data_IF_519317917956
#
_entry.id   IF_519317917956
#
_cell.length_a   1.000
_cell.length_b   1.000
_cell.length_c   1.000
_cell.angle_alpha   90.00
_cell.angle_beta   90.00
_cell.angle_gamma   90.00
#
_symmetry.space_group_name_H-M   'P 1'
#
loop_
_entity.id
_entity.type
_entity.pdbx_description
1 polymer ?
#
# COMPACT_ATOMS: atom_id res chain seq x y z
N UNK A 1 -0.82 16.04 -32.13
CA UNK A 1 -1.36 15.05 -32.02
C UNK A 1 -0.96 15.54 -30.57
N UNK A 2 -1.38 16.44 -29.36
CA UNK A 2 -0.93 16.54 -27.97
C UNK A 2 -2.19 16.14 -27.14
N UNK A 3 -1.69 15.24 -26.60
CA UNK A 3 -2.98 14.31 -25.51
C UNK A 3 -1.80 13.58 -24.52
N UNK A 4 -2.11 14.06 -23.50
CA UNK A 4 -1.71 13.09 -22.10
C UNK A 4 -1.96 11.67 -22.59
N UNK A 5 -1.37 10.61 -22.61
CA UNK A 5 -1.47 8.96 -23.11
C UNK A 5 -1.86 8.56 -21.85
N UNK A 6 -1.61 9.08 -20.80
CA UNK A 6 -1.63 8.49 -19.40
C UNK A 6 -2.88 8.18 -18.87
N UNK A 7 -2.87 7.35 -18.36
CA UNK A 7 -3.83 6.56 -17.29
C UNK A 7 -4.53 7.33 -16.21
N UNK A 8 -5.79 7.87 -16.79
CA UNK A 8 -6.79 8.23 -15.80
C UNK A 8 -7.81 7.51 -15.03
N UNK A 9 -7.77 7.51 -13.50
CA UNK A 9 -8.72 6.64 -12.94
C UNK A 9 -10.13 7.48 -11.92
N UNK A 10 -11.39 7.33 -13.23
CA UNK A 10 -12.42 8.65 -12.78
C UNK A 10 -13.30 8.04 -11.52
N UNK A 11 -13.24 6.84 -10.99
CA UNK A 11 -13.85 5.96 -9.71
C UNK A 11 -13.11 5.14 -9.10
N UNK A 12 -13.43 4.96 -7.64
CA UNK A 12 -13.52 3.73 -6.70
C UNK A 12 -13.73 2.02 -7.99
N UNK A 13 -14.65 2.21 -8.47
CA UNK A 13 -14.90 1.24 -9.40
C UNK A 13 -13.57 0.53 -10.08
N UNK A 14 -13.02 2.05 -10.51
CA UNK A 14 -11.80 1.82 -12.12
C UNK A 14 -10.82 1.38 -11.16
N UNK A 15 -10.67 2.11 -9.65
CA UNK A 15 -9.51 2.03 -8.63
C UNK A 15 -9.19 0.49 -8.62
N UNK A 16 -10.24 0.17 -8.12
CA UNK A 16 -10.49 -1.31 -7.70
C UNK A 16 -9.89 -2.09 -8.65
N UNK A 17 -10.58 -2.07 -9.77
CA UNK A 17 -10.13 -3.08 -11.04
C UNK A 17 -9.01 -2.96 -11.75
N UNK A 18 -8.01 -1.68 -11.71
CA UNK A 18 -6.63 -1.64 -11.40
C UNK A 18 -5.96 -1.99 -10.44
N UNK A 19 -6.45 -2.05 -9.68
CA UNK A 19 -5.49 -2.56 -8.42
C UNK A 19 -5.28 -3.69 -8.18
N UNK A 20 -6.68 -4.47 -8.57
CA UNK A 20 -7.44 -6.45 -8.80
C UNK A 20 -5.92 -6.57 -9.69
N UNK A 21 -6.04 -6.13 -11.04
CA UNK A 21 -4.89 -6.74 -11.82
C UNK A 21 -3.73 -6.24 -11.65
N UNK A 22 -3.07 -5.34 -11.30
CA UNK A 22 -1.47 -5.12 -10.79
C UNK A 22 -1.10 -5.86 -9.63
N UNK A 23 -1.86 -6.00 -8.31
CA UNK A 23 -1.74 -6.17 -7.53
C UNK A 23 -2.24 -7.70 -7.41
N UNK A 24 -3.79 -7.77 -7.14
CA UNK A 24 -4.27 -8.59 -6.47
C UNK A 24 -3.82 -9.97 -6.88
N UNK A 25 -4.12 -9.96 -8.21
CA UNK A 25 -3.90 -11.39 -9.03
C UNK A 25 -2.28 -12.16 -8.54
N UNK A 26 -1.48 -10.85 -8.14
CA UNK A 26 0.26 -11.49 -7.95
C UNK A 26 -0.49 -11.80 -5.93
N UNK A 27 -0.93 -11.37 -5.15
CA UNK A 27 -2.08 -12.15 -3.98
C UNK A 27 -2.63 -13.45 -4.02
N UNK A 28 -3.49 -13.80 -5.43
CA UNK A 28 -3.96 -14.76 -5.41
C UNK A 28 -2.41 -16.12 -6.21
N UNK A 29 -1.70 -15.53 -6.50
CA UNK A 29 -0.44 -16.44 -7.05
C UNK A 29 0.37 -16.99 -6.25
N UNK A 30 0.63 -15.64 -5.29
CA UNK A 30 1.15 -16.01 -3.85
C UNK A 30 0.29 -17.07 -2.86
N UNK A 31 -0.94 -17.03 -2.74
CA UNK A 31 -1.73 -18.20 -1.72
C UNK A 31 -1.16 -19.41 -2.81
N UNK A 32 -1.36 -19.19 -4.20
CA UNK A 32 -1.38 -20.29 -4.94
C UNK A 32 0.10 -20.99 -4.56
N UNK A 33 1.13 -20.39 -4.77
CA UNK A 33 2.45 -20.68 -4.32
C UNK A 33 2.24 -21.58 -3.49
N UNK A 34 2.04 -20.68 -2.10
CA UNK A 34 2.47 -21.02 -0.36
C UNK A 34 1.39 -22.19 -0.07
N UNK A 35 0.73 -22.47 -1.20
CA UNK A 35 -0.38 -23.79 -0.96
C UNK A 35 0.38 -25.15 -1.54
N UNK A 36 1.41 -24.93 -2.21
CA UNK A 36 2.17 -26.19 -1.98
C UNK A 36 3.37 -26.51 -1.34
N UNK A 37 3.41 -25.14 -0.15
CA UNK A 37 4.76 -25.06 0.67
C UNK A 37 3.69 -26.25 1.84
N UNK A 38 4.69 -27.40 2.92
CA UNK A 38 3.99 -28.13 3.44
C UNK A 38 3.84 -27.70 5.02
N UNK A 39 3.68 -26.62 5.07
CA UNK A 39 3.42 -25.41 6.27
C UNK A 39 2.23 -24.98 6.09
N UNK A 40 1.62 -24.88 5.29
CA UNK A 40 -0.31 -24.40 4.70
C UNK A 40 -0.97 -25.50 4.95
N UNK A 41 -1.91 -25.82 5.67
CA UNK A 41 -3.07 -26.86 5.32
C UNK A 41 -3.92 -26.22 4.39
N UNK A 42 -4.59 -26.74 3.58
CA UNK A 42 -5.37 -26.19 2.90
C UNK A 42 -6.68 -26.03 3.29
N UNK A 43 -7.25 -25.99 4.43
CA UNK A 43 -7.85 -25.33 5.48
C UNK A 43 -7.80 -23.37 5.56
N UNK A 44 -5.99 -23.73 6.04
CA UNK A 44 -5.66 -22.14 5.65
C UNK A 44 -5.85 -21.45 4.45
N UNK A 45 -5.18 -22.40 3.49
CA UNK A 45 -5.41 -21.75 1.83
C UNK A 45 -6.63 -21.66 1.27
N UNK A 46 -7.69 -22.01 2.00
CA UNK A 46 -9.14 -21.64 1.66
C UNK A 46 -9.50 -20.33 1.96
N UNK A 47 -8.86 -20.29 3.26
CA UNK A 47 -9.23 -18.85 3.95
C UNK A 47 -8.43 -17.64 3.20
N UNK A 48 -6.96 -17.87 3.02
CA UNK A 48 -6.26 -16.83 2.22
C UNK A 48 -6.89 -16.44 1.26
N UNK A 49 -7.36 -17.20 0.68
CA UNK A 49 -8.06 -16.71 -0.58
C UNK A 49 -8.90 -15.60 -0.33
N UNK A 50 -9.90 -15.29 0.75
CA UNK A 50 -11.02 -14.43 1.24
C UNK A 50 -9.72 -13.18 1.47
N UNK A 51 -8.50 -13.26 1.92
CA UNK A 51 -8.01 -11.93 2.03
C UNK A 51 -6.31 -11.47 0.99
N UNK A 52 -6.41 -12.09 0.15
CA UNK A 52 -4.93 -12.38 -0.58
C UNK A 52 -5.26 -11.05 -1.77
N UNK A 53 -6.44 -10.66 -1.83
CA UNK A 53 -6.95 -9.34 -2.92
C UNK A 53 -6.66 -8.29 -1.98
N UNK A 54 -7.22 -7.80 -0.70
CA UNK A 54 -7.14 -7.01 -0.07
C UNK A 54 -5.54 -7.28 0.43
N UNK A 55 -5.06 -7.92 0.73
CA UNK A 55 -2.71 -7.92 0.69
C UNK A 55 -2.59 -7.18 -0.62
N UNK A 56 -2.80 -7.19 -1.59
CA UNK A 56 -2.73 -6.95 -3.11
C UNK A 56 -2.95 -5.36 -3.10
N UNK A 57 -3.83 -5.03 -2.86
CA UNK A 57 -4.96 -3.83 -2.95
C UNK A 57 -4.08 -2.46 -1.89
N UNK A 58 -4.32 -3.13 -0.72
CA UNK A 58 -3.51 -2.87 0.01
C UNK A 58 -2.22 -1.78 -0.18
N UNK A 59 -1.16 -2.68 -0.56
CA UNK A 59 0.29 -2.62 -1.06
C UNK A 59 0.04 -1.19 -2.21
N UNK A 60 -0.62 -1.91 -3.04
CA UNK A 60 -0.34 -1.35 -4.73
C UNK A 60 -1.68 0.21 -4.05
N UNK A 61 -2.14 0.22 -3.06
CA UNK A 61 -2.97 1.56 -3.17
C UNK A 61 -1.89 3.09 -2.34
N UNK A 62 -0.95 2.03 -0.96
CA UNK A 62 -0.26 2.86 -0.33
C UNK A 62 0.87 3.13 -0.96
N UNK A 63 1.50 2.38 -2.57
CA UNK A 63 2.61 2.81 -3.58
C UNK A 63 1.65 3.92 -4.31
N UNK A 64 0.81 3.90 -4.82
CA UNK A 64 -0.20 4.81 -5.64
C UNK A 64 -0.27 6.36 -4.85
N UNK A 65 -0.41 6.06 -3.51
CA UNK A 65 -0.14 7.34 -3.04
C UNK A 65 1.28 7.86 -2.20
N UNK A 66 2.16 7.10 -2.58
CA UNK A 66 3.56 7.67 -1.59
C UNK A 66 3.81 8.24 -3.74
N UNK A 67 3.94 8.13 -4.57
CA UNK A 67 4.22 8.51 -5.52
C UNK A 67 4.00 9.17 -6.59
N UNK A 68 2.85 9.74 -6.75
CA UNK A 68 1.72 10.35 -7.72
C UNK A 68 2.65 11.01 -8.60
N UNK A 69 3.94 11.84 -8.09
CA UNK A 69 4.35 12.71 -9.11
C UNK A 69 5.60 12.10 -9.99
N UNK A 70 6.39 10.69 -9.56
CA UNK A 70 6.44 10.01 -10.54
C UNK A 70 5.85 9.47 -11.11
N UNK A 71 4.52 8.94 -11.11
CA UNK A 71 3.21 8.25 -11.93
C UNK A 71 3.59 8.95 -12.80
N UNK A 72 3.10 10.93 -12.65
CA UNK A 72 2.69 11.91 -13.93
C UNK A 72 4.08 12.08 -14.64
N UNK A 73 5.54 12.34 -14.11
CA UNK A 73 6.29 12.31 -14.68
C UNK A 73 6.96 11.32 -15.97
N UNK A 74 6.95 9.86 -15.30
CA UNK A 74 7.45 8.73 -15.88
C UNK A 74 6.44 8.61 -16.88
N UNK A 75 4.97 8.55 -16.85
CA UNK A 75 4.13 7.69 -17.75
C UNK A 75 2.27 8.51 -17.77
N UNK A 76 3.10 10.16 -17.71
CA UNK A 76 1.64 10.69 -17.55
C UNK A 76 0.45 10.46 -17.07
N UNK A 77 0.63 9.14 -15.76
CA UNK A 77 -0.63 9.01 -15.42
C UNK A 77 -1.09 9.47 -14.10
N UNK A 78 -2.62 9.92 -14.01
CA UNK A 78 -3.01 9.93 -12.84
C UNK A 78 -4.19 8.78 -12.04
N UNK A 79 -3.27 8.22 -11.02
CA UNK A 79 -3.75 7.15 -10.31
C UNK A 79 -4.94 7.33 -9.47
N UNK A 80 -4.87 8.67 -8.84
CA UNK A 80 -5.81 9.21 -7.68
C UNK A 80 -7.02 9.21 -8.52
N UNK A 81 -8.17 8.63 -7.76
CA UNK A 81 -9.93 8.73 -8.81
C UNK A 81 -10.67 9.58 -8.33
N UNK A 82 -10.92 10.28 -9.72
CA UNK A 82 -11.09 12.14 -9.61
C UNK A 82 -12.74 12.07 -8.96
N UNK A 83 -13.04 10.91 -8.76
CA UNK A 83 -14.60 10.96 -7.13
C UNK A 83 -14.24 11.45 -5.72
N UNK A 84 -12.59 11.01 -6.02
CA UNK A 84 -12.36 11.17 -4.40
C UNK A 84 -11.45 12.97 -4.31
N UNK A 85 -11.44 13.21 -4.87
CA UNK A 85 -10.71 14.44 -5.54
C UNK A 85 -12.19 15.74 -5.49
N UNK A 86 -11.25 16.74 -4.63
CA UNK A 86 -12.48 18.42 -4.18
C UNK A 86 -12.25 18.70 -5.69
N UNK A 87 -11.26 18.43 -6.98
CA UNK A 87 -11.13 18.96 -7.91
C UNK A 87 -11.29 17.71 -9.14
N UNK A 88 -10.63 17.80 -10.04
CA UNK A 88 -10.17 17.58 -11.47
C UNK A 88 -8.79 16.70 -10.83
N UNK A 89 -8.62 15.87 -12.46
CA UNK A 89 -6.91 15.35 -12.29
C UNK A 89 -6.68 16.53 -13.26
N UNK A 90 -7.15 17.51 -13.91
CA UNK A 90 -6.12 18.64 -14.49
C UNK A 90 -5.74 19.78 -13.08
N UNK A 91 -6.26 19.52 -11.99
CA UNK A 91 -5.91 19.92 -10.81
C UNK A 91 -4.68 19.74 -10.35
N UNK A 92 -5.29 17.78 -10.18
CA UNK A 92 -3.66 17.40 -9.96
C UNK A 92 -2.58 17.60 -10.78
N UNK A 93 -3.13 17.42 -12.12
CA UNK A 93 -1.44 17.80 -12.93
C UNK A 93 -1.19 19.22 -12.83
N UNK A 94 -1.54 19.84 -12.71
CA UNK A 94 -1.19 21.45 -12.46
C UNK A 94 -0.35 21.98 -10.93
N UNK A 95 -1.49 21.12 -9.62
CA UNK A 95 -0.20 20.68 -8.50
C UNK A 95 0.83 20.09 -8.49
N UNK A 96 1.10 18.80 -9.49
CA UNK A 96 2.80 18.06 -9.68
C UNK A 96 3.53 19.12 -10.68
N UNK A 97 2.83 19.84 -11.47
CA UNK A 97 3.72 20.79 -12.02
C UNK A 97 4.68 21.73 -11.16
N UNK A 98 3.90 22.13 -10.51
CA UNK A 98 3.76 23.48 -9.60
C UNK A 98 4.32 22.98 -7.82
N UNK A 99 4.19 21.83 -7.58
CA UNK A 99 4.28 21.08 -6.65
C UNK A 99 3.99 21.65 -5.44
N UNK A 100 2.59 21.95 -5.37
CA UNK A 100 1.71 22.78 -4.09
C UNK A 100 0.42 21.85 -4.69
N UNK A 101 0.30 20.93 -3.34
CA UNK A 101 -0.51 19.74 -3.48
C UNK A 101 -2.02 19.40 -2.50
N UNK A 102 -2.45 21.25 -2.83
CA UNK A 102 -3.98 21.05 -1.90
C UNK A 102 -5.04 20.04 -2.29
N UNK A 103 -5.40 19.80 -3.61
CA UNK A 103 -6.10 19.05 -4.60
C UNK A 103 -5.78 17.66 -3.88
N UNK A 104 -4.27 17.31 -4.20
CA UNK A 104 -3.68 16.06 -4.01
C UNK A 104 -4.13 15.52 -2.54
N UNK A 105 -3.80 16.34 -1.44
CA UNK A 105 -3.81 15.93 -0.13
C UNK A 105 -5.00 15.37 0.18
N UNK A 106 -5.91 16.25 0.18
CA UNK A 106 -7.50 16.06 0.32
C UNK A 106 -7.55 14.62 -0.26
N UNK A 107 -7.61 14.92 -1.40
CA UNK A 107 -7.97 13.27 -1.77
C UNK A 107 -7.34 11.83 -1.64
N UNK A 108 -5.73 12.17 -1.20
CA UNK A 108 -5.46 10.91 -0.70
C UNK A 108 -5.99 10.75 1.02
N UNK A 109 -6.27 11.79 1.64
CA UNK A 109 -7.18 11.26 2.85
C UNK A 109 -8.28 9.68 2.84
N UNK A 110 -9.27 10.18 1.59
CA UNK A 110 -10.27 9.13 1.77
C UNK A 110 -9.49 7.45 1.16
N UNK A 111 -8.12 7.99 -0.02
CA UNK A 111 -7.94 6.47 -0.21
C UNK A 111 -6.90 6.05 0.95
N UNK A 112 -6.49 6.85 1.75
CA UNK A 112 -5.89 6.64 2.97
C UNK A 112 -6.92 5.29 3.76
N UNK A 113 -8.31 6.48 3.70
CA UNK A 113 -9.18 5.60 4.85
C UNK A 113 -9.75 3.83 4.01
N UNK A 114 -9.41 3.59 2.61
CA UNK A 114 -9.73 2.86 2.15
C UNK A 114 -8.31 2.05 2.13
N UNK A 115 -7.24 2.54 2.39
CA UNK A 115 -5.78 1.48 2.17
C UNK A 115 -6.09 0.68 3.65
N UNK A 116 -6.53 1.41 5.08
CA UNK A 116 -6.71 0.92 5.76
C UNK A 116 -7.28 -0.20 6.20
N UNK A 117 -8.67 -0.17 5.82
CA UNK A 117 -9.85 -0.98 5.78
C UNK A 117 -9.11 -2.32 4.85
N UNK A 118 -8.11 -2.05 4.01
CA UNK A 118 -7.30 -3.05 3.46
C UNK A 118 -6.20 -3.87 4.12
N UNK A 119 -5.91 -2.61 4.72
CA UNK A 119 -4.64 -3.16 5.61
C UNK A 119 -5.11 -4.12 7.01
N UNK A 120 -6.16 -3.66 7.34
CA UNK A 120 -6.66 -4.73 8.38
C UNK A 120 -7.18 -6.24 7.59
N UNK A 121 -7.37 -6.72 6.84
CA UNK A 121 -7.68 -7.78 5.80
C UNK A 121 -6.19 -8.23 5.76
N UNK A 122 -5.59 -7.27 5.32
CA UNK A 122 -3.81 -8.13 5.05
C UNK A 122 -3.42 -8.22 6.21
N UNK A 123 -3.83 -7.92 6.89
CA UNK A 123 -2.97 -8.45 8.04
C UNK A 123 -3.58 -10.05 8.84
N UNK A 124 -5.28 -9.62 8.72
CA UNK A 124 -5.89 -11.46 8.58
C UNK A 124 -5.27 -12.43 7.72
N UNK A 125 -5.07 -11.90 6.36
CA UNK A 125 -4.24 -12.86 5.84
C UNK A 125 -3.23 -13.40 6.25
N UNK A 126 -1.76 -12.08 6.60
CA UNK A 126 -0.82 -12.57 6.98
C UNK A 126 -0.82 -13.55 8.48
N UNK A 127 -1.67 -13.16 9.42
CA UNK A 127 -1.72 -14.10 10.59
C UNK A 127 -2.41 -15.06 10.50
N UNK A 128 -3.34 -15.74 9.10
CA UNK A 128 -3.55 -17.12 9.15
C UNK A 128 -2.62 -17.80 8.89
N UNK A 129 -1.39 -17.27 8.52
CA UNK A 129 0.06 -18.28 8.25
C UNK A 129 0.71 -18.46 9.57
N UNK A 130 1.16 -19.90 9.78
CA UNK A 130 1.69 -20.26 11.34
C UNK A 130 2.68 -19.26 11.64
N UNK A 131 3.18 -18.77 12.70
CA UNK A 131 3.92 -18.11 13.61
C UNK A 131 5.37 -18.60 13.17
N UNK A 132 5.49 -20.19 13.25
CA UNK A 132 6.63 -20.49 13.08
C UNK A 132 7.31 -20.54 11.47
N UNK A 133 5.93 -20.00 10.45
CA UNK A 133 6.27 -20.21 9.08
C UNK A 133 7.39 -19.17 8.48
N UNK A 134 8.52 -19.51 7.69
CA UNK A 134 9.08 -18.05 7.29
C UNK A 134 8.26 -17.57 5.88
N UNK A 135 7.20 -17.98 5.40
CA UNK A 135 6.35 -17.15 4.97
C UNK A 135 6.00 -16.00 5.24
N UNK A 136 5.64 -16.22 6.79
CA UNK A 136 4.95 -14.89 7.54
C UNK A 136 5.59 -14.10 7.59
N UNK A 137 7.40 -14.62 7.69
CA UNK A 137 8.45 -12.99 7.50
C UNK A 137 8.58 -12.03 6.25
N UNK A 138 7.97 -13.59 5.24
CA UNK A 138 8.11 -12.54 3.78
C UNK A 138 7.25 -11.73 3.61
N UNK A 139 5.40 -11.95 3.81
CA UNK A 139 4.68 -11.17 3.87
C UNK A 139 4.60 -9.48 5.25
N UNK A 140 4.89 -9.90 6.31
CA UNK A 140 5.43 -9.14 6.87
C UNK A 140 6.11 -8.11 6.41
N UNK A 141 6.90 -8.25 6.02
CA UNK A 141 7.94 -7.01 5.45
C UNK A 141 7.47 -6.32 4.53
N UNK A 142 6.88 -6.53 3.62
CA UNK A 142 6.02 -5.32 2.46
C UNK A 142 5.07 -4.74 3.26
N UNK A 143 4.19 -5.94 4.11
CA UNK A 143 2.87 -5.16 4.98
C UNK A 143 3.35 -4.04 5.70
N UNK A 144 4.75 -3.93 6.87
CA UNK A 144 4.98 -3.05 7.85
C UNK A 144 5.71 -2.02 7.13
N UNK A 145 6.33 -1.97 5.84
CA UNK A 145 6.87 -0.86 5.19
C UNK A 145 5.63 -0.04 4.44
N UNK A 146 4.44 -0.71 3.91
CA UNK A 146 3.17 0.15 3.92
C UNK A 146 2.50 0.84 4.75
N UNK A 147 2.86 -0.08 5.85
CA UNK A 147 2.05 0.67 7.10
C UNK A 147 3.00 2.30 7.52
N UNK A 148 4.11 1.87 7.78
CA UNK A 148 4.86 2.51 7.90
C UNK A 148 4.90 4.14 6.97
N UNK A 149 5.12 3.59 5.36
CA UNK A 149 4.83 4.27 4.18
C UNK A 149 3.21 4.81 4.87
N UNK A 150 2.20 4.57 4.56
CA UNK A 150 1.08 4.96 5.25
C UNK A 150 1.16 6.22 6.27
N UNK A 151 1.62 6.10 7.14
CA UNK A 151 1.97 6.95 8.90
C UNK A 151 2.84 8.13 7.89
N UNK A 152 3.70 8.25 7.41
CA UNK A 152 4.37 9.15 6.59
C UNK A 152 3.88 9.95 5.50
N UNK A 153 2.86 9.25 4.76
CA UNK A 153 1.72 9.96 3.79
C UNK A 153 0.92 10.73 4.85
N UNK A 154 0.57 10.49 5.84
CA UNK A 154 -0.49 10.97 6.96
C UNK A 154 0.22 11.89 7.71
N UNK A 155 1.60 12.38 7.94
CA UNK A 155 2.44 13.37 9.02
C UNK A 155 2.95 14.06 8.11
N UNK A 156 3.17 14.24 6.74
CA UNK A 156 4.21 14.69 5.83
C UNK A 156 3.78 15.02 4.55
N UNK A 157 2.00 14.66 4.16
CA UNK A 157 1.15 14.72 2.93
C UNK A 157 2.35 15.81 1.90
N UNK A 158 2.36 16.93 2.38
CA UNK A 158 3.49 17.99 1.30
C UNK A 158 4.54 17.40 0.26
N UNK A 159 5.29 16.18 0.91
CA UNK A 159 6.44 15.64 0.45
C UNK A 159 5.97 14.93 -0.60
N UNK A 160 4.72 14.25 -0.51
CA UNK A 160 4.24 13.23 -1.56
C UNK A 160 4.76 14.20 -3.21
N UNK A 161 4.05 15.01 -3.37
CA UNK A 161 4.13 16.21 -4.50
C UNK A 161 5.24 16.34 -4.87
N UNK A 162 6.30 16.83 -3.81
CA UNK A 162 7.73 17.06 -4.03
C UNK A 162 8.43 15.70 -4.05
N UNK A 163 8.43 14.70 -4.04
CA UNK A 163 9.07 13.21 -4.87
C UNK A 163 9.75 12.81 -3.46
N UNK A 164 9.51 13.64 -2.14
CA UNK A 164 10.95 13.37 -1.52
C UNK A 164 10.11 12.11 -0.53
N UNK A 165 9.14 12.05 -0.10
CA UNK A 165 8.09 11.04 1.13
C UNK A 165 8.66 9.74 1.09
N UNK A 166 9.48 9.38 2.12
CA UNK A 166 10.21 8.11 2.67
C UNK A 166 9.97 7.06 3.77
N UNK A 167 10.22 6.44 3.67
CA UNK A 167 10.30 5.88 5.41
C UNK A 167 12.16 5.48 5.53
N UNK A 168 12.34 6.53 6.78
CA UNK A 168 14.08 6.49 7.11
C UNK A 168 14.47 4.82 7.20
N UNK A 169 15.94 4.86 6.54
CA UNK A 169 16.66 3.41 6.48
C UNK A 169 16.85 2.68 7.92
N UNK A 170 16.87 3.64 8.88
CA UNK A 170 16.96 2.90 10.57
C UNK A 170 15.32 2.32 10.75
N UNK A 171 14.19 3.03 9.99
CA UNK A 171 13.26 1.91 10.33
C UNK A 171 13.46 0.72 9.51
N UNK A 172 13.50 1.00 8.16
CA UNK A 172 13.37 0.09 7.43
C UNK A 172 14.50 -1.28 7.80
N UNK A 173 15.24 -0.90 8.47
CA UNK A 173 16.16 -1.86 9.40
C UNK A 173 15.71 -2.66 10.31
N UNK A 174 14.54 -1.64 11.31
CA UNK A 174 14.20 -2.22 12.20
C UNK A 174 12.70 -3.17 11.87
N UNK A 175 12.76 -3.15 10.85
CA UNK A 175 11.10 -3.55 10.30
C UNK A 175 11.81 -5.09 9.70
N UNK A 176 12.71 -4.89 8.95
CA UNK A 176 13.44 -5.96 8.51
C UNK A 176 13.95 -6.99 9.48
N UNK A 177 14.51 -6.45 10.57
CA UNK A 177 14.58 -7.46 12.20
C UNK A 177 13.61 -7.88 12.50
N UNK A 178 12.68 -7.25 13.03
CA UNK A 178 11.51 -7.59 13.37
C UNK A 178 10.39 -8.34 12.68
N UNK A 179 10.53 -8.13 11.62
CA UNK A 179 9.27 -9.40 10.82
C UNK A 179 9.69 -10.74 11.00
N UNK A 180 9.08 -11.39 11.11
CA UNK A 180 9.34 -12.70 11.46
C UNK A 180 9.45 -13.03 12.91
N UNK A 181 9.58 -12.53 13.51
CA UNK A 181 10.46 -12.80 15.42
C UNK A 181 9.76 -11.70 15.90
N UNK A 182 8.52 -10.67 15.98
CA UNK A 182 7.70 -10.08 16.85
C UNK A 182 7.40 -11.25 17.51
N UNK A 183 6.45 -10.45 18.59
CA UNK A 183 5.49 -11.33 19.65
C UNK A 183 3.95 -11.72 19.25
N UNK A 184 4.30 -10.52 17.87
CA UNK A 184 2.46 -10.33 17.44
C UNK A 184 2.51 -9.01 16.29
N UNK A 185 1.87 -9.28 15.18
CA UNK A 185 1.97 -8.54 14.06
C UNK A 185 0.61 -7.25 14.67
N UNK A 186 0.16 -6.96 15.45
CA UNK A 186 -0.37 -5.99 15.80
C UNK A 186 0.13 -5.34 16.83
N UNK A 187 1.18 -5.85 17.08
CA UNK A 187 1.74 -5.03 18.33
C UNK A 187 2.64 -3.96 17.86
N UNK A 188 3.26 -4.63 16.70
CA UNK A 188 3.98 -4.32 15.52
C UNK A 188 3.89 -2.77 14.82
N UNK A 189 2.79 -3.18 14.17
CA UNK A 189 2.02 -2.83 13.64
C UNK A 189 1.46 -1.32 14.41
N UNK A 190 0.77 -1.22 15.48
CA UNK A 190 0.48 -0.29 16.48
C UNK A 190 1.59 0.34 16.76
N UNK A 191 2.65 0.13 16.90
CA UNK A 191 4.27 0.79 17.36
C UNK A 191 4.43 1.86 15.94
N UNK A 192 4.47 0.99 15.05
CA UNK A 192 4.85 1.78 13.89
C UNK A 192 3.61 2.76 12.89
N UNK A 193 1.88 2.62 13.52
CA UNK A 193 0.97 3.74 13.08
C UNK A 193 1.25 4.87 14.02
N UNK A 194 2.03 4.67 15.04
CA UNK A 194 2.31 5.79 15.90
C UNK A 194 3.29 6.17 15.92
N UNK A 195 4.71 5.96 15.68
CA UNK A 195 5.76 6.70 15.64
C UNK A 195 7.18 5.76 14.69
N UNK A 196 8.25 5.80 14.21
CA UNK A 196 9.16 5.28 13.34
C UNK A 196 9.12 4.21 14.36
N UNK A 197 9.59 2.84 13.73
CA UNK A 197 10.25 1.79 14.61
C UNK A 197 11.44 1.72 14.84
N UNK A 198 12.19 1.61 16.04
CA UNK A 198 13.36 1.68 16.67
C UNK A 198 13.93 0.36 17.13
N UNK A 199 15.40 -0.04 16.50
CA UNK A 199 15.94 -1.23 17.00
C UNK A 199 16.06 -1.40 18.36
N UNK A 200 16.00 -2.18 19.40
CA UNK A 200 15.94 -1.99 20.61
C UNK A 200 17.36 -2.19 21.14
#
# INVERSE_FOLDING_TARGET
RSGFDGIRINDMEEFHHYCHFVAGTVGEMLTDIFSYHNDISESVSENLSNYSESFGQFLQTINILKDPLEDFESESAVFIPEEVLPGTHDDIIRELEIRDPDTIIEGMKSLLEYADRQGDDARNYIELIPENSEIRGYLEVPYLLARATAREIEENPEKVAQGDLAVEREEVMAILQEAGNNEGLDQIESDINQKPLEIK
#
